data_IF_855668417643
#
_entry.id   IF_855668417643
#
_cell.length_a   1.000
_cell.length_b   1.000
_cell.length_c   1.000
_cell.angle_alpha   90.00
_cell.angle_beta   90.00
_cell.angle_gamma   90.00
#
_symmetry.space_group_name_H-M   'P 1'
#
loop_
_entity.id
_entity.type
_entity.pdbx_description
1 polymer ?
#
# COMPACT_ATOMS: atom_id res chain seq x y z
N UNK A 1 -20.45 -3.73 -15.02
CA UNK A 1 -19.47 -3.88 -13.97
C UNK A 1 -18.97 -4.74 -14.64
N UNK A 2 -17.55 -4.85 -14.64
CA UNK A 2 -17.32 -6.17 -15.05
C UNK A 2 -17.49 -7.73 -14.30
N UNK A 3 -17.42 -9.07 -15.09
CA UNK A 3 -17.63 -9.74 -14.58
C UNK A 3 -16.58 -10.68 -13.77
N UNK A 4 -16.84 -10.37 -11.90
CA UNK A 4 -16.52 -10.69 -11.06
C UNK A 4 -15.50 -12.77 -11.83
N UNK A 5 -14.60 -12.52 -11.33
CA UNK A 5 -13.68 -13.92 -10.69
C UNK A 5 -13.90 -14.52 -9.82
N UNK A 6 -14.55 -15.63 -10.17
CA UNK A 6 -14.94 -16.93 -8.35
C UNK A 6 -13.44 -16.66 -8.04
N UNK A 7 -12.55 -17.12 -8.53
CA UNK A 7 -11.23 -17.34 -7.56
C UNK A 7 -10.65 -15.84 -6.89
N UNK A 8 -10.95 -14.74 -7.57
CA UNK A 8 -10.39 -13.58 -6.96
C UNK A 8 -11.28 -13.32 -5.40
N UNK A 9 -13.28 -13.80 -5.52
CA UNK A 9 -13.57 -13.79 -4.75
C UNK A 9 -13.54 -14.41 -3.57
N UNK A 10 -13.57 -16.12 -3.91
CA UNK A 10 -12.57 -17.11 -2.76
C UNK A 10 -11.66 -16.04 -1.96
N UNK A 11 -10.47 -15.54 -2.89
CA UNK A 11 -8.82 -15.03 -2.46
C UNK A 11 -9.45 -13.71 -1.30
N UNK A 12 -10.23 -12.95 -1.82
CA UNK A 12 -10.91 -11.73 -1.41
C UNK A 12 -11.81 -12.22 -0.05
N UNK A 13 -12.29 -13.41 0.53
CA UNK A 13 -13.26 -13.43 1.54
C UNK A 13 -12.14 -14.17 2.50
N UNK A 14 -11.13 -14.83 2.05
CA UNK A 14 -10.48 -15.65 3.01
C UNK A 14 -9.78 -14.24 3.75
N UNK A 15 -9.38 -13.03 3.02
CA UNK A 15 -8.97 -11.75 3.90
C UNK A 15 -9.75 -10.82 5.01
N UNK A 16 -10.92 -11.46 4.77
CA UNK A 16 -12.13 -10.85 5.74
C UNK A 16 -13.13 -12.17 6.61
N UNK A 17 -12.26 -13.26 6.51
CA UNK A 17 -12.68 -14.23 7.48
C UNK A 17 -13.87 -14.03 8.48
N UNK A 18 -12.56 -13.25 9.22
CA UNK A 18 -13.40 -12.93 10.63
C UNK A 18 -14.91 -12.43 10.72
N UNK A 19 -15.28 -11.60 9.22
CA UNK A 19 -16.33 -11.53 9.26
C UNK A 19 -17.52 -12.43 8.47
N UNK A 20 -17.38 -13.63 8.14
CA UNK A 20 -17.77 -14.41 7.52
C UNK A 20 -18.46 -15.33 8.65
N UNK A 21 -18.57 -15.52 10.07
CA UNK A 21 -19.51 -16.13 10.12
C UNK A 21 -20.88 -15.19 10.75
N UNK A 22 -20.73 -14.28 10.53
CA UNK A 22 -21.89 -13.51 10.73
C UNK A 22 -23.01 -13.45 9.66
N UNK A 23 -22.41 -13.76 8.80
CA UNK A 23 -23.07 -13.92 7.42
C UNK A 23 -24.00 -15.10 7.56
N UNK A 24 -22.73 -16.30 8.00
CA UNK A 24 -23.23 -17.92 8.09
C UNK A 24 -24.27 -17.45 8.91
N UNK A 25 -24.56 -16.95 10.20
CA UNK A 25 -25.73 -16.86 10.84
C UNK A 25 -26.87 -16.03 10.10
N UNK A 26 -26.96 -15.35 9.46
CA UNK A 26 -28.06 -14.46 8.89
C UNK A 26 -28.22 -15.73 7.52
N UNK A 27 -27.49 -15.86 7.36
CA UNK A 27 -27.80 -17.09 5.68
C UNK A 27 -26.54 -18.44 5.76
N UNK A 28 -27.27 -19.65 6.53
CA UNK A 28 -26.95 -20.68 6.65
C UNK A 28 -26.83 -21.83 6.07
N UNK A 29 -27.12 -21.64 4.62
CA UNK A 29 -26.64 -22.09 3.22
C UNK A 29 -25.19 -21.79 2.64
N UNK A 30 -24.50 -20.80 3.16
CA UNK A 30 -23.16 -20.34 3.10
C UNK A 30 -22.04 -20.72 4.24
N UNK A 31 -22.23 -21.52 5.28
CA UNK A 31 -22.06 -22.43 6.70
C UNK A 31 -20.74 -23.09 5.98
N UNK A 32 -21.21 -24.10 5.42
CA UNK A 32 -19.97 -25.19 4.58
C UNK A 32 -18.54 -24.69 4.07
N UNK A 33 -19.14 -23.30 3.04
CA UNK A 33 -17.91 -22.71 2.36
C UNK A 33 -17.45 -21.81 3.43
N UNK A 34 -17.64 -21.08 4.64
CA UNK A 34 -17.09 -19.63 5.70
C UNK A 34 -16.40 -21.09 6.61
N UNK A 35 -17.13 -22.01 6.76
CA UNK A 35 -16.32 -22.60 7.88
C UNK A 35 -15.11 -23.31 6.96
N UNK A 36 -15.12 -23.93 6.11
CA UNK A 36 -13.94 -24.07 5.17
C UNK A 36 -12.85 -22.89 5.15
N UNK A 37 -13.23 -21.27 4.68
CA UNK A 37 -12.41 -20.54 4.74
C UNK A 37 -11.55 -20.84 6.26
N UNK A 38 -12.37 -20.44 7.42
CA UNK A 38 -12.31 -20.23 8.81
C UNK A 38 -11.07 -21.47 9.32
N UNK A 39 -11.60 -22.40 8.86
CA UNK A 39 -10.59 -23.53 9.61
C UNK A 39 -9.54 -23.66 8.84
N UNK A 40 -9.64 -23.13 7.52
CA UNK A 40 -8.41 -23.56 6.63
C UNK A 40 -7.34 -22.72 7.16
N UNK A 41 -7.04 -21.54 7.71
CA UNK A 41 -6.07 -20.89 8.03
C UNK A 41 -5.35 -20.30 7.09
N UNK A 42 -5.50 -19.91 6.34
CA UNK A 42 -4.68 -19.78 4.97
C UNK A 42 -3.81 -18.43 4.66
N UNK A 43 -3.97 -17.66 5.95
CA UNK A 43 -3.25 -16.58 6.30
C UNK A 43 -1.91 -16.67 7.44
N UNK A 44 -1.87 -17.68 7.41
CA UNK A 44 -0.89 -18.02 8.64
C UNK A 44 0.33 -18.44 7.95
N UNK A 45 1.29 -17.68 8.48
CA UNK A 45 2.94 -17.40 7.64
C UNK A 45 3.61 -18.26 7.95
N UNK A 46 3.49 -18.83 8.79
CA UNK A 46 4.13 -20.03 9.70
C UNK A 46 3.92 -21.44 9.23
N UNK A 47 2.85 -21.67 8.45
CA UNK A 47 2.34 -22.83 7.73
C UNK A 47 2.25 -22.45 6.25
N UNK A 48 3.21 -22.59 5.37
CA UNK A 48 3.44 -22.83 3.77
C UNK A 48 2.46 -23.55 3.02
N UNK A 49 0.85 -22.95 3.21
CA UNK A 49 -0.85 -23.37 2.77
C UNK A 49 -0.11 -22.70 1.45
N UNK A 50 -0.89 -23.52 0.41
CA UNK A 50 -0.70 -22.91 -0.44
C UNK A 50 -2.28 -22.27 -0.81
N UNK A 51 -2.86 -21.30 -1.45
CA UNK A 51 -4.38 -20.72 -1.15
C UNK A 51 -5.31 -21.28 -2.04
N UNK A 52 -6.74 -22.11 -1.53
CA UNK A 52 -7.51 -22.75 -2.21
C UNK A 52 -7.96 -22.67 -3.57
N UNK A 53 -8.42 -23.42 -4.01
CA UNK A 53 -9.36 -23.29 -5.45
C UNK A 53 -10.70 -23.68 -5.25
N UNK A 54 -11.46 -23.05 -5.65
CA UNK A 54 -12.56 -23.81 -5.58
C UNK A 54 -13.40 -24.89 -6.45
N UNK A 55 -12.16 -25.91 -6.13
CA UNK A 55 -12.34 -27.42 -6.58
C UNK A 55 -11.80 -27.76 -5.37
N UNK A 56 -11.40 -27.16 -4.46
CA UNK A 56 -10.61 -27.60 -2.97
C UNK A 56 -11.94 -27.48 -2.27
N UNK A 57 -12.43 -26.53 -2.49
CA UNK A 57 -14.25 -25.91 -1.61
C UNK A 57 -14.93 -27.39 -1.79
N UNK A 58 -15.28 -27.37 -3.13
CA UNK A 58 -16.56 -28.33 -3.73
C UNK A 58 -16.14 -29.93 -2.55
N UNK A 59 -14.87 -30.38 -3.41
CA UNK A 59 -14.40 -31.41 -2.20
C UNK A 59 -14.40 -31.31 -1.15
N UNK A 60 -14.39 -30.45 -0.41
CA UNK A 60 -13.71 -30.27 1.13
C UNK A 60 -15.74 -29.96 1.65
N UNK A 61 -16.20 -29.77 0.87
CA UNK A 61 -18.36 -29.74 1.60
C UNK A 61 -18.90 -30.47 0.92
N UNK A 62 -18.19 -31.08 -0.08
CA UNK A 62 -19.61 -32.14 -0.93
C UNK A 62 -20.61 -31.51 -1.28
N UNK A 63 -20.06 -30.50 -1.50
CA UNK A 63 -21.27 -29.31 -2.43
C UNK A 63 -20.69 -29.42 -4.14
N UNK A 64 -21.44 -29.52 -4.98
CA UNK A 64 -21.13 -29.48 -6.74
C UNK A 64 -20.85 -28.15 -6.97
N UNK A 65 -19.15 -28.40 -7.72
CA UNK A 65 -18.65 -27.22 -7.81
C UNK A 65 -19.40 -26.07 -8.65
N UNK A 66 -20.00 -26.01 -9.57
CA UNK A 66 -21.24 -25.33 -9.87
C UNK A 66 -22.15 -24.18 -9.06
N UNK A 67 -22.32 -25.14 -7.68
CA UNK A 67 -22.93 -24.28 -7.13
C UNK A 67 -22.03 -23.61 -6.18
N UNK A 68 -21.02 -24.37 -5.96
CA UNK A 68 -19.54 -23.88 -4.68
C UNK A 68 -19.50 -22.04 -5.36
N UNK A 69 -19.24 -22.58 -6.50
CA UNK A 69 -19.46 -20.94 -7.81
C UNK A 69 -19.92 -20.25 -7.41
N UNK A 70 -21.46 -19.88 -7.26
CA UNK A 70 -22.48 -19.36 -7.69
C UNK A 70 -22.89 -18.86 -6.12
N UNK A 71 -22.13 -19.81 -5.01
CA UNK A 71 -22.31 -19.70 -3.45
C UNK A 71 -20.92 -18.10 -3.05
N UNK A 72 -20.10 -18.79 -3.42
CA UNK A 72 -18.83 -18.13 -3.20
C UNK A 72 -19.18 -16.49 -3.68
N UNK A 73 -19.71 -16.23 -5.05
CA UNK A 73 -20.13 -15.20 -5.75
C UNK A 73 -20.91 -14.41 -4.92
N UNK A 74 -22.07 -15.20 -4.78
CA UNK A 74 -23.54 -14.52 -3.65
C UNK A 74 -22.56 -14.16 -1.97
N UNK A 75 -22.18 -15.05 -2.00
CA UNK A 75 -21.49 -14.55 -0.87
C UNK A 75 -20.67 -13.25 -0.84
N UNK A 76 -19.52 -13.00 -1.85
CA UNK A 76 -18.79 -11.79 -1.79
C UNK A 76 -19.99 -10.61 -2.16
N UNK A 77 -21.05 -11.27 -3.00
CA UNK A 77 -21.73 -10.09 -3.08
C UNK A 77 -22.33 -9.55 -2.00
N UNK A 78 -22.50 -10.51 -0.98
CA UNK A 78 -23.60 -9.74 0.35
C UNK A 78 -22.31 -9.28 1.40
N UNK A 79 -21.02 -9.44 1.55
CA UNK A 79 -19.99 -7.97 2.11
C UNK A 79 -20.05 -6.46 1.30
N UNK A 80 -20.98 -6.48 -0.12
CA UNK A 80 -20.68 -4.43 -0.81
C UNK A 80 -22.35 -4.45 -0.04
N UNK A 81 -23.07 -4.34 0.76
CA UNK A 81 -24.67 -4.20 0.36
C UNK A 81 -24.49 -2.30 0.13
N UNK A 82 -25.14 -2.17 -1.18
CA UNK A 82 -24.75 -0.47 -1.68
C UNK A 82 -25.70 0.35 -0.11
N UNK A 83 -25.74 0.55 0.62
CA UNK A 83 -26.80 1.06 1.58
C UNK A 83 -26.20 1.44 2.96
N UNK A 84 -25.84 0.11 3.49
CA UNK A 84 -25.25 -0.06 4.89
C UNK A 84 -24.15 -1.17 5.08
N UNK A 85 -23.15 -1.15 5.17
CA UNK A 85 -22.34 -2.48 5.67
C UNK A 85 -22.79 -2.79 6.68
N UNK A 86 -23.74 -4.70 6.71
CA UNK A 86 -23.27 -5.05 7.90
C UNK A 86 -22.85 -5.68 8.83
N UNK A 87 -21.48 -6.46 7.35
CA UNK A 87 -20.74 -7.24 7.86
C UNK A 87 -19.12 -6.84 8.23
N UNK A 88 -18.49 -6.35 6.66
CA UNK A 88 -17.11 -5.83 7.17
C UNK A 88 -17.19 -4.42 8.27
N UNK A 89 -16.40 -4.76 9.46
CA UNK A 89 -16.11 -4.01 10.89
C UNK A 89 -14.83 -4.55 11.03
N UNK A 90 -13.69 -3.35 10.71
CA UNK A 90 -12.09 -3.28 11.00
C UNK A 90 -12.79 -2.43 12.55
N UNK A 91 -11.90 -3.18 13.48
CA UNK A 91 -12.33 -2.75 14.81
C UNK A 91 -10.85 -2.37 15.24
N UNK A 92 -9.92 -2.97 14.71
CA UNK A 92 -8.63 -2.46 15.31
C UNK A 92 -7.83 -1.84 14.11
N UNK A 93 -6.79 -0.99 14.72
CA UNK A 93 -5.93 -0.26 13.87
C UNK A 93 -4.30 -0.27 14.52
N UNK A 94 -3.53 -0.58 13.12
CA UNK A 94 -2.11 -0.79 13.22
C UNK A 94 -1.22 -0.16 12.79
N UNK A 95 -0.55 1.03 12.84
CA UNK A 95 0.41 1.39 11.99
C UNK A 95 1.90 0.77 12.22
N UNK A 96 2.03 0.74 10.25
CA UNK A 96 2.64 -0.10 10.11
C UNK A 96 4.51 1.29 10.00
N UNK A 97 5.04 1.47 10.28
CA UNK A 97 6.39 2.63 10.09
C UNK A 97 7.42 1.94 9.69
N UNK A 98 7.25 2.48 8.13
CA UNK A 98 8.63 1.85 6.75
C UNK A 98 9.65 2.60 6.99
N UNK A 99 10.68 1.98 7.08
CA UNK A 99 12.06 3.22 6.84
C UNK A 99 12.71 2.47 6.40
N UNK A 100 13.85 2.57 5.09
CA UNK A 100 15.48 2.80 4.82
C UNK A 100 16.44 2.71 5.23
N UNK A 101 17.36 2.37 5.68
CA UNK A 101 18.34 2.40 6.21
C UNK A 101 20.10 1.77 5.24
N UNK A 102 20.81 2.21 4.77
CA UNK A 102 21.89 2.24 4.00
C UNK A 102 21.36 0.78 3.50
N UNK A 103 20.31 1.05 2.35
CA UNK A 103 19.57 0.13 1.64
C UNK A 103 19.18 -1.02 1.66
N UNK A 104 19.24 -1.48 3.31
CA UNK A 104 18.04 -1.94 4.03
C UNK A 104 16.81 -1.49 4.58
N UNK A 105 15.70 -1.90 4.33
CA UNK A 105 14.48 -1.55 4.60
C UNK A 105 14.12 -2.29 6.02
N UNK A 106 13.09 -1.45 7.27
CA UNK A 106 13.45 -2.05 8.34
C UNK A 106 11.59 -1.51 8.86
N UNK A 107 10.97 -1.99 9.39
CA UNK A 107 9.55 -1.57 10.12
C UNK A 107 9.74 -1.63 11.62
N UNK A 108 8.47 -0.78 11.82
CA UNK A 108 8.15 -1.12 12.99
C UNK A 108 6.88 -0.67 13.27
N UNK A 109 5.70 -1.52 14.56
CA UNK A 109 4.70 -1.72 14.55
C UNK A 109 4.21 -0.85 15.98
N UNK A 110 3.42 0.15 15.70
CA UNK A 110 2.37 0.62 16.92
C UNK A 110 1.26 0.59 16.89
N UNK A 111 0.58 0.56 17.96
CA UNK A 111 -0.90 0.09 18.11
C UNK A 111 -1.66 1.50 17.71
N UNK A 112 -1.51 2.91 18.57
CA UNK A 112 -1.86 3.71 18.27
C UNK A 112 -1.25 5.15 18.29
N UNK A 113 -1.75 6.10 17.58
CA UNK A 113 -1.25 7.53 17.78
C UNK A 113 -1.87 8.38 18.53
N UNK A 114 -1.51 9.17 19.31
CA UNK A 114 -2.85 10.09 20.10
C UNK A 114 -3.19 11.24 18.52
N UNK A 115 -2.14 11.11 17.88
CA UNK A 115 -2.81 12.67 16.68
C UNK A 115 -2.03 11.87 15.63
N UNK A 116 -3.12 11.67 14.51
CA UNK A 116 -3.18 10.84 13.10
C UNK A 116 -1.70 11.55 12.41
N UNK A 117 -0.89 11.01 12.15
CA UNK A 117 -0.07 11.25 10.95
C UNK A 117 -0.39 11.30 10.02
N UNK A 118 0.59 12.53 9.45
CA UNK A 118 0.26 13.31 7.85
C UNK A 118 1.77 12.97 6.82
N UNK A 119 1.31 13.08 5.89
CA UNK A 119 2.11 13.46 4.93
C UNK A 119 2.85 14.68 4.85
N UNK A 120 4.24 15.09 5.23
CA UNK A 120 5.11 15.99 5.31
C UNK A 120 5.10 16.63 6.86
N UNK A 121 4.67 16.15 7.70
CA UNK A 121 5.08 15.87 8.73
C UNK A 121 5.99 15.32 9.16
N UNK A 122 7.11 15.75 10.45
CA UNK A 122 8.50 15.36 10.40
C UNK A 122 8.04 14.37 11.86
N UNK A 123 8.83 13.64 11.91
CA UNK A 123 9.06 12.73 13.36
C UNK A 123 9.81 12.25 13.58
N UNK A 124 9.80 12.36 14.96
CA UNK A 124 11.59 12.22 15.31
C UNK A 124 11.55 10.81 16.65
N UNK A 125 12.32 10.11 16.28
CA UNK A 125 12.11 8.75 17.28
C UNK A 125 13.30 8.70 17.88
N UNK A 126 13.79 9.51 19.14
CA UNK A 126 14.74 9.15 19.30
C UNK A 126 15.86 8.10 19.71
N UNK A 127 14.72 6.83 20.10
CA UNK A 127 15.41 5.85 20.17
C UNK A 127 15.89 4.63 19.22
N UNK A 128 15.81 5.51 18.08
CA UNK A 128 16.24 4.44 16.38
C UNK A 128 17.46 5.03 16.65
N UNK A 129 17.99 6.19 17.26
CA UNK A 129 19.50 7.17 17.26
C UNK A 129 20.88 5.86 17.58
N UNK A 130 20.67 5.05 18.82
CA UNK A 130 21.71 4.34 18.93
C UNK A 130 21.48 3.08 18.29
N UNK A 131 20.73 2.78 17.17
CA UNK A 131 20.83 1.56 16.38
C UNK A 131 21.10 2.02 15.07
N UNK A 132 20.49 2.94 14.81
CA UNK A 132 20.51 3.46 12.98
C UNK A 132 21.44 4.78 12.89
N UNK A 133 21.80 5.47 13.98
CA UNK A 133 22.65 6.56 14.12
C UNK A 133 21.78 7.53 13.39
N UNK A 134 20.11 7.47 12.89
CA UNK A 134 19.20 8.63 12.72
C UNK A 134 17.79 8.63 13.72
N UNK A 135 17.20 9.78 13.69
CA UNK A 135 16.66 9.66 14.52
C UNK A 135 15.34 10.94 14.05
N UNK A 136 15.67 11.41 13.10
CA UNK A 136 14.88 12.26 12.14
C UNK A 136 14.34 12.42 10.99
N UNK A 137 12.82 11.94 10.38
CA UNK A 137 12.39 11.49 9.83
C UNK A 137 11.04 12.80 9.46
N UNK A 138 10.65 12.48 7.96
CA UNK A 138 9.24 12.97 7.73
C UNK A 138 8.08 12.12 6.95
N UNK A 139 7.56 11.64 7.09
CA UNK A 139 6.10 10.89 6.32
C UNK A 139 6.17 11.21 4.92
N UNK A 140 6.51 10.62 3.96
CA UNK A 140 6.41 10.50 2.44
C UNK A 140 5.23 10.16 1.55
N UNK A 141 4.29 8.55 2.67
CA UNK A 141 3.14 8.78 2.24
C UNK A 141 1.99 7.41 3.51
N UNK A 142 1.26 7.76 2.89
CA UNK A 142 0.25 7.17 4.30
C UNK A 142 -0.46 5.81 3.06
N UNK A 143 -0.36 4.68 3.37
CA UNK A 143 -1.52 4.04 3.05
C UNK A 143 -2.10 3.18 3.50
N UNK A 144 -3.22 2.41 3.58
CA UNK A 144 -4.45 1.81 4.23
C UNK A 144 -4.75 0.17 3.57
N UNK A 145 -4.21 -0.85 4.18
CA UNK A 145 -4.64 -2.11 4.28
C UNK A 145 -5.12 -2.35 5.24
N UNK A 146 -6.62 -3.26 4.46
CA UNK A 146 -7.83 -3.86 5.17
C UNK A 146 -7.48 -5.55 5.12
N UNK A 147 -6.65 -6.15 6.35
CA UNK A 147 -7.16 -7.31 6.64
C UNK A 147 -7.63 -7.70 7.32
N UNK A 148 -8.46 -9.33 7.59
CA UNK A 148 -9.11 -9.61 9.18
C UNK A 148 -9.59 -8.87 9.52
N UNK A 149 -9.79 -8.30 10.92
CA UNK A 149 -10.43 -7.57 11.68
C UNK A 149 -9.67 -6.07 11.55
N UNK A 150 -7.92 -5.80 10.91
CA UNK A 150 -7.17 -4.87 11.28
C UNK A 150 -7.40 -3.80 9.92
N UNK A 151 -7.06 -2.50 10.69
CA UNK A 151 -6.89 -1.18 9.39
C UNK A 151 -5.50 -1.24 9.56
N UNK A 152 -4.25 -1.78 8.86
CA UNK A 152 -2.99 -1.27 9.05
C UNK A 152 -3.12 0.06 7.99
N UNK A 153 -2.02 0.86 8.98
CA UNK A 153 -1.59 2.14 8.30
C UNK A 153 -0.24 2.17 7.95
N UNK A 154 -0.21 1.96 6.97
CA UNK A 154 1.43 1.83 6.69
C UNK A 154 1.55 3.08 6.43
N UNK A 155 3.02 3.53 6.73
CA UNK A 155 3.66 5.09 6.92
C UNK A 155 5.09 4.95 5.87
N UNK A 156 5.39 5.65 5.60
CA UNK A 156 6.47 5.19 4.45
C UNK A 156 7.59 6.89 5.06
N UNK A 157 8.02 6.37 5.59
CA UNK A 157 9.25 7.42 6.29
C UNK A 157 10.50 7.54 5.56
N UNK A 158 10.76 8.98 5.67
CA UNK A 158 12.18 9.00 5.13
C UNK A 158 13.32 9.90 5.95
N UNK A 159 14.21 9.39 6.02
CA UNK A 159 15.47 10.08 6.57
C UNK A 159 15.17 11.81 6.07
N UNK A 160 15.69 12.38 7.13
CA UNK A 160 15.77 14.22 7.20
C UNK A 160 14.45 15.18 7.20
N UNK A 161 14.85 16.04 6.40
CA UNK A 161 12.99 17.22 6.84
C UNK A 161 12.25 16.92 6.17
N UNK A 162 11.00 17.05 6.03
CA UNK A 162 10.26 17.62 4.67
C UNK A 162 10.59 18.77 4.62
N UNK A 163 10.52 19.22 3.27
CA UNK A 163 10.88 20.24 2.26
C UNK A 163 9.71 19.63 1.00
N UNK A 164 8.40 20.68 1.61
CA UNK A 164 7.12 21.13 0.77
C UNK A 164 7.73 21.32 -0.85
N UNK A 165 8.66 22.47 -1.00
CA UNK A 165 9.08 23.22 -2.38
C UNK A 165 9.96 22.10 -3.65
N UNK A 166 10.61 20.96 -2.05
CA UNK A 166 11.13 19.67 -3.20
C UNK A 166 10.00 18.77 -3.96
N UNK A 167 9.00 18.48 -2.93
CA UNK A 167 7.65 17.89 -3.28
C UNK A 167 6.95 18.57 -4.63
N UNK A 168 6.95 19.27 -4.18
CA UNK A 168 6.49 20.22 -5.84
C UNK A 168 7.14 20.00 -6.56
N UNK A 169 8.16 20.51 -6.58
CA UNK A 169 9.33 20.42 -8.09
C UNK A 169 9.13 19.11 -8.81
N UNK A 170 9.32 17.75 -7.50
CA UNK A 170 9.49 16.72 -7.96
C UNK A 170 8.06 16.42 -9.01
N UNK A 171 7.04 16.84 -8.28
CA UNK A 171 5.27 16.70 -8.89
C UNK A 171 5.17 17.41 -10.47
N UNK A 172 6.12 18.25 -10.57
CA UNK A 172 6.10 19.08 -11.56
C UNK A 172 7.03 18.62 -12.31
N UNK A 173 8.22 17.60 -11.91
CA UNK A 173 9.01 17.00 -12.95
C UNK A 173 8.40 15.98 -13.53
N UNK A 174 7.85 15.09 -12.70
CA UNK A 174 7.06 13.64 -12.98
C UNK A 174 5.99 14.55 -14.35
N UNK A 175 4.88 15.31 -14.04
CA UNK A 175 4.01 15.84 -14.95
C UNK A 175 4.52 16.52 -15.98
N UNK A 176 5.76 17.57 -16.09
CA UNK A 176 6.12 17.48 -17.53
C UNK A 176 7.05 16.48 -18.49
N UNK A 177 7.53 14.94 -17.43
CA UNK A 177 8.15 14.57 -17.90
C UNK A 177 9.66 14.76 -17.59
N UNK A 178 10.38 15.31 -17.04
CA UNK A 178 11.70 16.13 -16.40
C UNK A 178 12.10 15.11 -16.05
N UNK A 179 11.50 14.21 -15.00
CA UNK A 179 11.59 12.92 -14.28
C UNK A 179 11.26 12.29 -14.90
N UNK A 180 11.92 10.81 -15.66
CA UNK A 180 11.12 9.74 -15.78
C UNK A 180 10.50 8.71 -14.25
N UNK A 181 9.24 8.23 -14.87
CA UNK A 181 8.78 7.46 -13.68
C UNK A 181 9.63 6.77 -13.12
N UNK A 182 10.46 5.65 -14.10
CA UNK A 182 11.56 4.93 -13.46
C UNK A 182 12.53 5.57 -12.22
N UNK A 183 12.88 6.51 -12.59
CA UNK A 183 13.99 7.06 -11.78
C UNK A 183 13.60 7.60 -10.55
N UNK A 184 12.10 7.73 -9.70
CA UNK A 184 11.71 7.36 -8.32
C UNK A 184 11.50 6.21 -7.62
N UNK A 185 11.81 5.31 -8.30
CA UNK A 185 12.24 3.70 -7.56
C UNK A 185 13.88 3.12 -7.77
N UNK A 186 14.37 3.99 -9.03
CA UNK A 186 16.01 3.67 -9.03
C UNK A 186 17.19 4.59 -7.99
N UNK A 187 16.39 6.04 -7.56
CA UNK A 187 17.29 6.97 -6.95
C UNK A 187 16.30 7.57 -5.73
N UNK A 188 17.80 7.62 -4.60
CA UNK A 188 17.46 8.69 -3.37
C UNK A 188 16.92 10.50 -3.97
N UNK A 189 16.14 10.65 -2.88
CA UNK A 189 15.62 11.90 -3.01
C UNK A 189 16.85 13.18 -3.35
N UNK A 190 17.96 12.68 -2.50
CA UNK A 190 19.45 13.74 -2.73
C UNK A 190 19.59 13.38 -4.33
N UNK A 191 20.02 12.19 -4.48
CA UNK A 191 20.62 12.24 -6.04
C UNK A 191 19.80 12.64 -7.14
N UNK A 192 18.55 12.50 -6.99
CA UNK A 192 17.19 13.07 -7.84
C UNK A 192 17.03 14.86 -7.55
N UNK A 193 17.43 15.29 -6.55
CA UNK A 193 17.67 16.61 -6.23
C UNK A 193 19.13 17.30 -6.97
N UNK A 194 20.35 16.25 -6.64
CA UNK A 194 21.41 16.88 -7.81
C UNK A 194 21.22 16.75 -9.15
N UNK A 195 20.53 15.94 -9.97
CA UNK A 195 20.29 15.84 -11.25
C UNK A 195 19.88 17.02 -11.67
N UNK A 196 18.33 16.96 -10.84
CA UNK A 196 17.56 18.59 -11.51
C UNK A 196 17.94 19.91 -11.50
N UNK A 197 19.00 20.18 -10.08
CA UNK A 197 19.87 20.58 -9.96
C UNK A 197 21.10 21.12 -11.39
N UNK A 198 21.60 20.40 -11.59
CA UNK A 198 22.73 19.88 -12.67
C UNK A 198 22.22 20.28 -14.06
N UNK A 199 20.68 19.67 -13.96
CA UNK A 199 19.83 19.56 -15.20
C UNK A 199 19.78 21.04 -15.98
N UNK A 200 19.01 22.17 -15.12
CA UNK A 200 18.76 23.77 -14.95
C UNK A 200 20.11 24.04 -15.23
N UNK A 201 21.23 23.52 -14.28
CA UNK A 201 22.53 24.37 -14.42
C UNK A 201 23.26 24.39 -16.04
N UNK A 202 23.14 23.48 -16.84
CA UNK A 202 22.99 23.62 -17.82
C UNK A 202 22.61 23.87 -19.09
N UNK A 203 21.10 24.51 -19.10
CA UNK A 203 20.16 25.12 -19.97
C UNK A 203 20.34 26.07 -19.48
N UNK A 204 20.61 26.81 -18.12
CA UNK A 204 20.82 28.27 -18.23
C UNK A 204 22.40 28.64 -18.46
N UNK A 205 23.40 27.90 -18.54
CA UNK A 205 25.00 27.78 -18.65
C UNK A 205 24.53 28.12 -20.12
N UNK A 206 24.19 27.08 -20.85
CA UNK A 206 23.97 27.32 -22.91
C UNK A 206 22.99 28.62 -23.15
N UNK A 207 21.59 28.67 -22.36
CA UNK A 207 21.28 30.09 -22.52
C UNK A 207 22.32 31.29 -22.56
N UNK A 208 23.07 31.32 -21.81
CA UNK A 208 23.83 32.70 -21.34
C UNK A 208 24.81 32.61 -22.45
N UNK A 209 25.59 31.24 -22.65
CA UNK A 209 26.64 30.75 -23.47
C UNK A 209 25.99 31.36 -24.89
N UNK A 210 24.94 31.04 -25.34
CA UNK A 210 24.01 31.13 -26.19
C UNK A 210 23.87 33.04 -26.40
N UNK A 211 23.44 33.49 -25.59
CA UNK A 211 23.17 35.16 -25.20
C UNK A 211 24.57 36.04 -25.59
N UNK A 212 25.36 35.19 -24.62
CA UNK A 212 27.11 35.43 -25.35
C UNK A 212 27.90 35.59 -26.58
N UNK A 213 27.64 34.66 -27.35
CA UNK A 213 27.81 34.14 -28.46
C UNK A 213 27.18 35.14 -29.44
N UNK A 214 25.63 35.32 -29.09
CA UNK A 214 24.88 36.56 -30.16
C UNK A 214 25.53 37.69 -29.83
N UNK A 215 25.49 38.36 -28.48
CA UNK A 215 26.07 40.02 -28.07
C UNK A 215 27.96 40.03 -28.57
N UNK A 216 28.73 38.90 -28.87
CA UNK A 216 30.47 39.04 -28.97
C UNK A 216 30.21 38.55 -30.62
N UNK A 217 29.46 38.42 -31.77
CA UNK A 217 29.90 37.63 -32.56
C UNK A 217 28.55 38.00 -33.65
N UNK A 218 27.99 39.02 -33.18
CA UNK A 218 26.72 39.08 -34.30
C UNK A 218 25.95 38.30 -35.12
N UNK A 219 24.63 37.50 -34.77
CA UNK A 219 24.12 36.67 -35.78
C UNK A 219 22.39 37.18 -35.18
#
# INVERSE_FOLDING_TARGET
MGKISTKQALLDLIHVDVHLPKIASDYPEFKPITDFIIEGDFLNEEEDKPYPTVKDVAEHTDIRYDKVRKQVLKLYDLMFPFLENRYLKFTEVKYQLHFSYFGRDHYMVIDSFPVPLRVGENVSVPFLKAKFQIYQFYVSSINHRFEQNVQYIEVELKSGDYNMYWHLRKDEGLATGEIPRGALYAKDDYSLREEIIKGKDMTVYNSRVNEYKKRRWGF
#
